data_IF_406652998211
#
_entry.id   IF_406652998211
#
_cell.length_a   1.000
_cell.length_b   1.000
_cell.length_c   1.000
_cell.angle_alpha   90.00
_cell.angle_beta   90.00
_cell.angle_gamma   90.00
#
_symmetry.space_group_name_H-M   'P 1'
#
loop_
_entity.id
_entity.type
_entity.pdbx_description
1 polymer ?
#
# COMPACT_ATOMS: atom_id res chain seq x y z
N UNK A 1 -2.27 -10.73 -11.06
CA UNK A 1 -3.06 -9.62 -11.24
C UNK A 1 -1.83 -8.57 -11.56
N UNK A 2 -0.99 -8.21 -10.77
CA UNK A 2 -0.30 -7.24 -10.96
C UNK A 2 0.24 -6.74 -12.29
N UNK A 3 0.28 -5.46 -12.33
CA UNK A 3 0.00 -4.72 -13.81
C UNK A 3 -1.10 -4.45 -14.69
N UNK A 4 -2.16 -5.21 -13.88
CA UNK A 4 -3.09 -5.01 -14.66
C UNK A 4 -4.31 -4.05 -13.85
N UNK A 5 -5.11 -2.94 -15.14
CA UNK A 5 -6.02 -2.14 -14.54
C UNK A 5 -7.40 -2.11 -14.56
N UNK A 6 -8.07 -2.33 -13.50
CA UNK A 6 -9.48 -2.58 -13.21
C UNK A 6 -10.37 -1.49 -13.42
N UNK A 7 -11.75 -1.29 -13.62
CA UNK A 7 -12.68 -0.61 -12.87
C UNK A 7 -13.44 -1.48 -11.67
N UNK A 8 -14.23 -0.25 -11.11
CA UNK A 8 -14.59 -0.39 -10.18
C UNK A 8 -15.73 -2.12 -9.78
N UNK A 9 -15.92 -2.59 -10.92
CA UNK A 9 -16.88 -3.49 -10.98
C UNK A 9 -16.07 -5.22 -11.67
N UNK A 10 -14.69 -4.58 -11.34
CA UNK A 10 -13.31 -5.52 -11.21
C UNK A 10 -13.44 -6.12 -12.64
N UNK A 11 -14.01 -5.35 -13.99
CA UNK A 11 -13.75 -5.49 -15.21
C UNK A 11 -12.45 -4.90 -15.81
N UNK A 12 -11.43 -5.84 -16.70
CA UNK A 12 -10.39 -5.08 -17.20
C UNK A 12 -10.48 -4.14 -17.74
N UNK A 13 -9.73 -2.72 -17.99
CA UNK A 13 -9.38 -1.50 -18.80
C UNK A 13 -8.16 -1.57 -19.21
N UNK A 14 -7.50 -2.68 -19.12
CA UNK A 14 -6.26 -2.40 -20.29
C UNK A 14 -6.45 -2.92 -21.55
N UNK A 15 -7.45 -2.92 -21.94
CA UNK A 15 -7.15 -3.79 -23.24
C UNK A 15 -6.32 -5.07 -23.38
N UNK A 16 -6.02 -5.98 -22.34
CA UNK A 16 -5.19 -6.93 -22.30
C UNK A 16 -6.16 -8.54 -22.47
N UNK A 17 -5.19 -9.70 -22.36
CA UNK A 17 -6.17 -10.59 -22.52
C UNK A 17 -7.08 -10.70 -21.31
N UNK A 18 -8.30 -11.23 -21.38
CA UNK A 18 -8.75 -11.87 -20.01
C UNK A 18 -8.23 -12.68 -19.14
N UNK A 19 -8.48 -12.16 -18.05
CA UNK A 19 -7.84 -12.88 -16.70
C UNK A 19 -8.63 -14.49 -16.55
N UNK A 20 -7.48 -15.51 -16.05
CA UNK A 20 -7.71 -16.56 -16.09
C UNK A 20 -7.79 -16.19 -14.29
N UNK A 21 -9.03 -16.88 -13.19
CA UNK A 21 -8.85 -16.70 -11.99
C UNK A 21 -8.17 -17.85 -11.39
N UNK A 22 -7.07 -17.95 -10.78
CA UNK A 22 -6.52 -18.74 -9.62
C UNK A 22 -8.32 -19.73 -8.90
N UNK A 23 -8.50 -18.68 -8.46
CA UNK A 23 -9.66 -18.64 -7.27
C UNK A 23 -10.64 -17.82 -7.17
N UNK A 24 -12.10 -17.99 -6.60
CA UNK A 24 -13.17 -17.01 -6.41
C UNK A 24 -13.18 -17.03 -5.29
N UNK A 25 -13.39 -15.75 -4.59
CA UNK A 25 -13.10 -15.37 -3.35
C UNK A 25 -14.42 -14.33 -2.77
N UNK A 26 -15.10 -14.22 -1.66
CA UNK A 26 -15.89 -13.51 -1.43
C UNK A 26 -15.03 -11.95 -1.35
N UNK A 27 -15.88 -11.02 -2.01
CA UNK A 27 -14.82 -9.31 -1.40
C UNK A 27 -15.70 -9.15 0.04
N UNK A 28 -16.10 -9.09 0.52
CA UNK A 28 -16.80 -8.76 1.96
C UNK A 28 -15.24 -9.39 2.85
N UNK A 29 -14.58 -10.46 2.64
CA UNK A 29 -13.44 -10.74 3.12
C UNK A 29 -14.02 -11.39 4.61
N UNK A 30 -13.07 -11.89 5.23
CA UNK A 30 -13.39 -12.59 6.38
C UNK A 30 -12.59 -11.61 8.16
N UNK A 31 -13.19 -11.39 8.85
CA UNK A 31 -12.20 -10.31 9.97
C UNK A 31 -11.24 -11.28 10.40
N UNK A 32 -9.82 -10.66 10.25
CA UNK A 32 -8.79 -11.10 11.07
C UNK A 32 -8.51 -11.44 12.53
N UNK A 33 -8.61 -12.74 13.04
CA UNK A 33 -8.41 -13.26 14.60
C UNK A 33 -7.38 -12.42 15.12
N UNK A 34 -8.22 -12.22 16.43
CA UNK A 34 -6.85 -10.79 17.19
C UNK A 34 -5.58 -11.66 17.88
N UNK A 35 -5.81 -12.95 18.00
CA UNK A 35 -5.02 -13.81 18.25
C UNK A 35 -3.83 -14.19 17.78
N UNK A 36 -3.96 -14.32 16.07
CA UNK A 36 -3.28 -14.15 14.91
C UNK A 36 -2.62 -12.95 14.56
N UNK A 37 -2.90 -12.16 14.83
CA UNK A 37 -2.63 -10.68 14.54
C UNK A 37 -1.16 -10.45 14.37
N UNK A 38 -0.06 -10.55 13.69
CA UNK A 38 1.24 -9.93 13.69
C UNK A 38 1.28 -8.56 14.69
N UNK A 39 2.13 -7.86 15.30
CA UNK A 39 2.24 -6.68 15.14
C UNK A 39 3.30 -5.50 14.59
N UNK A 40 2.67 -4.58 13.88
CA UNK A 40 3.37 -3.86 13.21
C UNK A 40 5.37 -3.48 13.32
N UNK A 41 6.15 -4.46 13.01
CA UNK A 41 7.53 -3.56 13.26
C UNK A 41 8.28 -3.00 12.01
N UNK A 42 8.21 -3.28 10.90
CA UNK A 42 8.65 -2.95 9.66
C UNK A 42 8.64 -1.25 9.40
N UNK A 43 9.11 -0.80 9.51
CA UNK A 43 9.12 0.58 9.23
C UNK A 43 8.99 0.74 7.08
N UNK A 44 8.42 1.86 6.96
CA UNK A 44 8.14 1.78 5.60
C UNK A 44 9.06 3.29 5.60
N UNK A 45 9.54 3.05 4.78
CA UNK A 45 10.05 4.78 4.01
C UNK A 45 9.41 5.59 3.18
N UNK A 46 9.16 6.53 2.61
CA UNK A 46 7.98 6.76 1.82
C UNK A 46 8.80 8.03 0.94
N UNK A 47 9.98 8.25 1.60
CA UNK A 47 10.30 9.87 0.78
C UNK A 47 10.21 10.69 1.20
N UNK A 48 9.52 11.27 1.60
CA UNK A 48 8.74 12.37 2.33
C UNK A 48 9.36 12.52 3.97
N UNK A 49 9.95 13.42 4.05
CA UNK A 49 10.92 13.54 5.62
C UNK A 49 9.97 13.89 6.60
N UNK A 50 9.03 14.96 6.41
CA UNK A 50 7.86 14.90 7.37
C UNK A 50 7.07 13.63 7.80
N UNK A 51 6.69 13.00 6.94
CA UNK A 51 6.01 11.40 7.28
C UNK A 51 7.00 10.89 7.67
N UNK A 52 8.68 10.62 7.14
CA UNK A 52 9.54 9.75 7.35
C UNK A 52 9.93 9.75 9.19
N UNK A 53 10.00 10.79 9.61
CA UNK A 53 11.02 11.21 10.59
C UNK A 53 10.12 11.87 11.53
N UNK A 54 8.40 12.40 11.11
CA UNK A 54 7.60 13.09 12.22
C UNK A 54 6.46 11.92 12.61
N UNK A 55 6.14 10.93 11.28
CA UNK A 55 4.94 9.91 11.61
C UNK A 55 5.41 8.92 10.80
N UNK A 56 6.29 8.52 11.62
CA UNK A 56 6.73 7.35 10.85
C UNK A 56 6.28 5.94 10.05
N UNK A 57 5.17 5.20 9.53
CA UNK A 57 4.72 4.75 9.21
C UNK A 57 5.07 3.24 9.05
N UNK A 58 4.41 2.17 10.08
CA UNK A 58 4.76 0.66 10.13
C UNK A 58 4.08 -0.35 9.40
N UNK A 59 4.83 -0.89 8.52
CA UNK A 59 3.92 -2.40 7.90
C UNK A 59 2.69 -2.09 8.36
N UNK A 60 1.30 -2.72 7.79
CA UNK A 60 0.44 -3.04 8.31
C UNK A 60 -0.53 -2.06 8.69
N UNK A 61 -0.16 -0.78 9.14
CA UNK A 61 -0.53 0.23 10.20
C UNK A 61 -1.68 1.34 8.85
N UNK A 62 -2.85 1.42 8.92
CA UNK A 62 -3.78 2.36 8.28
C UNK A 62 -3.55 4.17 8.78
N UNK A 63 -2.88 4.54 7.57
CA UNK A 63 -2.84 6.01 7.76
C UNK A 63 -3.55 7.28 7.09
N UNK A 64 -4.40 7.77 7.19
CA UNK A 64 -5.35 8.77 6.14
C UNK A 64 -4.27 9.99 6.01
N UNK A 65 -4.41 10.23 4.77
CA UNK A 65 -3.95 11.47 4.56
C UNK A 65 -4.97 12.73 4.08
N UNK A 66 -5.36 13.48 5.01
CA UNK A 66 -5.99 14.54 4.92
C UNK A 66 -5.19 15.74 4.19
N UNK A 67 -6.26 16.10 3.09
CA UNK A 67 -6.28 17.70 2.40
C UNK A 67 -7.21 18.00 1.63
N UNK A 68 -7.04 19.06 1.46
CA UNK A 68 -8.28 20.01 0.70
C UNK A 68 -8.52 20.05 -0.82
N UNK A 69 -9.74 20.85 -1.29
CA UNK A 69 -9.79 20.89 -3.06
C UNK A 69 -8.57 21.52 -3.34
N UNK A 70 -8.25 21.63 -4.32
CA UNK A 70 -7.19 22.54 -4.66
C UNK A 70 -5.70 21.96 -4.50
N UNK A 71 -5.51 21.35 -3.50
CA UNK A 71 -3.96 21.11 -2.87
C UNK A 71 -3.04 19.92 -3.03
N UNK A 72 -2.12 19.71 -3.65
CA UNK A 72 -1.51 18.88 -4.64
C UNK A 72 -1.36 17.17 -4.01
N UNK A 73 -2.95 16.71 -3.36
CA UNK A 73 -2.72 15.62 -2.80
C UNK A 73 -2.76 14.39 -3.66
N UNK A 74 -3.07 14.31 -4.81
CA UNK A 74 -2.65 13.58 -5.97
C UNK A 74 -1.05 13.46 -6.53
N UNK A 75 -0.24 14.53 -6.42
CA UNK A 75 0.92 14.27 -6.80
C UNK A 75 1.85 13.76 -5.29
N UNK A 76 1.31 14.16 -4.10
CA UNK A 76 1.94 13.13 -3.01
C UNK A 76 1.34 11.88 -2.88
N UNK A 77 0.32 11.59 -3.10
CA UNK A 77 0.00 10.12 -3.22
C UNK A 77 0.92 9.59 -4.24
N UNK A 78 1.04 9.72 -5.57
CA UNK A 78 1.79 9.26 -6.76
C UNK A 78 3.40 9.55 -6.43
N UNK A 79 3.37 10.54 -5.64
CA UNK A 79 4.79 10.22 -4.86
C UNK A 79 4.79 9.37 -3.82
N UNK A 80 4.40 8.83 -2.86
CA UNK A 80 4.47 8.04 -2.15
C UNK A 80 4.58 6.75 -2.46
N UNK A 81 3.38 6.53 -3.79
CA UNK A 81 3.46 5.00 -4.34
C UNK A 81 4.78 4.59 -5.34
N UNK A 82 5.74 6.05 -5.62
CA UNK A 82 6.40 5.70 -6.22
C UNK A 82 7.92 5.57 -5.62
N UNK A 83 7.84 5.89 -4.39
CA UNK A 83 9.05 6.09 -3.62
C UNK A 83 9.27 5.20 -2.57
N UNK A 84 7.95 4.00 -1.93
CA UNK A 84 7.93 3.63 -0.93
C UNK A 84 8.12 2.11 -1.20
N UNK A 85 9.23 2.22 -0.28
CA UNK A 85 9.98 0.73 -0.11
C UNK A 85 10.13 0.34 1.75
N UNK A 86 10.88 -0.67 1.71
CA UNK A 86 11.62 -1.04 3.07
C UNK A 86 12.38 -0.46 3.23
N UNK A 87 12.42 0.04 4.81
CA UNK A 87 13.84 0.58 5.00
C UNK A 87 15.35 -0.90 4.83
N UNK A 88 16.14 -0.37 3.93
CA UNK A 88 17.35 -1.39 3.88
C UNK A 88 17.60 -1.59 5.27
N UNK A 89 17.92 -2.65 6.00
CA UNK A 89 18.55 -2.72 7.35
C UNK A 89 20.22 -2.52 7.15
N UNK A 90 20.47 -1.97 7.23
CA UNK A 90 22.76 -2.13 7.28
C UNK A 90 22.90 -3.83 8.02
N UNK A 91 23.64 -4.38 7.00
CA UNK A 91 23.48 -5.91 8.08
C UNK A 91 24.85 -5.30 8.89
N UNK A 92 24.70 -5.81 10.14
CA UNK A 92 25.58 -5.53 10.70
C UNK A 92 26.96 -6.05 10.39
N UNK A 93 27.43 -5.90 9.71
CA UNK A 93 28.99 -6.60 9.88
C UNK A 93 29.32 -6.83 11.44
N UNK A 94 29.15 -8.31 11.81
CA UNK A 94 29.32 -8.88 13.30
C UNK A 94 30.64 -9.81 12.39
#
# INVERSE_FOLDING_TARGET
MLGRIFNGSGKPIDNGPPILPEAYLDISGSSINPSERTYPEEMIQTGISTIDVMNSIARGQKIPLFSAAGLPHNEIAAQICRQAGLVKRLEQIS
#
